data_IF_230958384827
#
_entry.id   IF_230958384827
#
_cell.length_a   1.000
_cell.length_b   1.000
_cell.length_c   1.000
_cell.angle_alpha   90.00
_cell.angle_beta   90.00
_cell.angle_gamma   90.00
#
_symmetry.space_group_name_H-M   'P 1'
#
loop_
_entity.id
_entity.type
_entity.pdbx_description
1 polymer ?
#
# COMPACT_ATOMS: atom_id res chain seq x y z
N UNK A 1 38.33 32.69 -70.87
CA UNK A 1 37.50 32.09 -70.37
C UNK A 1 37.63 31.35 -69.07
N UNK A 2 37.01 31.51 -68.00
CA UNK A 2 37.27 31.82 -66.65
C UNK A 2 35.66 30.90 -66.12
N UNK A 3 36.21 29.54 -65.45
CA UNK A 3 35.37 28.97 -64.84
C UNK A 3 35.21 28.81 -63.12
N UNK A 4 34.26 29.45 -63.16
CA UNK A 4 33.76 30.19 -61.88
C UNK A 4 33.24 28.45 -61.10
N UNK A 5 34.18 27.82 -59.96
CA UNK A 5 33.80 26.62 -58.91
C UNK A 5 32.63 27.27 -58.26
N UNK A 6 31.51 26.69 -58.10
CA UNK A 6 30.61 27.21 -56.68
C UNK A 6 31.17 26.29 -55.80
N UNK A 7 31.73 26.36 -54.61
CA UNK A 7 31.86 25.46 -53.41
C UNK A 7 30.44 25.59 -52.40
N UNK A 8 29.33 24.26 -52.88
CA UNK A 8 28.18 24.18 -51.88
C UNK A 8 28.54 24.04 -50.28
N UNK A 9 28.05 24.74 -49.45
CA UNK A 9 28.97 24.56 -48.37
C UNK A 9 27.63 24.07 -47.62
N UNK A 10 27.50 22.73 -47.28
CA UNK A 10 26.63 21.96 -46.63
C UNK A 10 26.62 21.82 -45.17
N UNK A 11 25.50 23.12 -44.54
CA UNK A 11 25.40 23.09 -43.00
C UNK A 11 24.78 22.44 -42.74
N UNK A 12 25.34 21.35 -42.12
CA UNK A 12 25.02 20.03 -40.85
C UNK A 12 24.67 20.70 -39.58
N UNK A 13 23.03 21.16 -39.63
CA UNK A 13 22.17 21.49 -38.76
C UNK A 13 22.25 20.01 -37.62
N UNK A 14 22.79 19.66 -36.43
CA UNK A 14 22.74 19.37 -35.38
C UNK A 14 21.50 19.22 -34.38
N UNK A 15 20.53 18.78 -34.78
CA UNK A 15 19.66 18.75 -33.79
C UNK A 15 19.49 17.78 -32.74
N UNK A 16 20.02 18.96 -31.35
CA UNK A 16 20.26 18.53 -30.20
C UNK A 16 18.86 17.93 -29.51
N UNK A 17 18.76 17.10 -29.26
CA UNK A 17 17.36 16.45 -28.69
C UNK A 17 17.29 16.44 -27.60
N UNK A 18 17.12 17.90 -26.57
CA UNK A 18 17.02 17.56 -25.43
C UNK A 18 15.75 16.60 -24.59
N UNK A 19 16.53 15.91 -24.15
CA UNK A 19 15.62 14.59 -23.36
C UNK A 19 15.36 15.29 -22.32
N UNK A 20 14.21 15.64 -22.12
CA UNK A 20 13.91 16.57 -20.80
C UNK A 20 13.24 15.11 -19.86
N UNK A 21 14.16 14.34 -19.09
CA UNK A 21 13.31 13.46 -18.32
C UNK A 21 13.07 14.32 -17.03
N UNK A 22 11.42 14.11 -17.21
CA UNK A 22 10.02 14.89 -16.68
C UNK A 22 10.57 14.16 -15.44
N UNK A 23 11.14 14.93 -14.09
CA UNK A 23 11.30 14.17 -12.70
C UNK A 23 9.74 14.00 -12.34
N UNK A 24 9.42 13.03 -12.07
CA UNK A 24 8.31 12.52 -11.69
C UNK A 24 7.28 13.50 -10.39
N UNK A 25 6.70 13.90 -10.56
CA UNK A 25 6.62 14.58 -9.31
C UNK A 25 5.46 14.12 -8.01
N UNK A 26 5.76 12.99 -8.86
CA UNK A 26 4.82 11.60 -7.08
C UNK A 26 6.02 11.43 -6.63
N UNK A 27 7.56 12.11 -6.70
CA UNK A 27 8.07 11.57 -5.57
C UNK A 27 8.46 12.76 -3.97
N UNK A 28 8.33 12.07 -3.06
CA UNK A 28 8.16 13.27 -2.00
C UNK A 28 9.52 13.09 -1.99
N UNK A 29 10.15 14.45 -1.43
CA UNK A 29 11.86 14.36 -0.67
C UNK A 29 12.38 13.53 0.33
N UNK A 30 13.41 13.00 0.31
CA UNK A 30 13.92 11.71 1.24
C UNK A 30 13.44 12.70 2.50
N UNK A 31 13.04 12.04 3.73
CA UNK A 31 12.61 12.31 4.76
C UNK A 31 13.19 11.20 5.96
N UNK A 32 13.45 11.51 7.03
CA UNK A 32 13.90 10.89 8.45
C UNK A 32 12.77 10.84 9.04
N UNK A 33 12.59 9.01 9.63
CA UNK A 33 11.25 8.75 10.20
C UNK A 33 11.70 8.67 11.68
N UNK A 34 11.10 9.42 12.49
CA UNK A 34 11.06 10.37 13.86
C UNK A 34 10.58 9.25 14.93
N UNK A 35 8.98 8.92 14.54
CA UNK A 35 8.46 8.04 15.29
C UNK A 35 7.67 7.12 14.48
N UNK A 36 7.17 5.80 15.18
CA UNK A 36 6.62 5.12 14.43
C UNK A 36 4.86 4.84 15.60
N UNK A 37 4.39 5.07 15.10
CA UNK A 37 3.01 5.30 15.87
C UNK A 37 2.17 3.96 16.28
N UNK A 38 2.07 3.21 14.48
CA UNK A 38 1.71 1.54 14.55
C UNK A 38 2.15 0.62 14.02
N UNK A 39 1.54 -0.50 13.26
CA UNK A 39 2.20 -1.42 12.27
C UNK A 39 2.05 -0.71 10.89
N UNK A 40 1.74 0.35 10.41
CA UNK A 40 1.34 0.94 9.14
C UNK A 40 1.49 2.20 8.87
N UNK A 41 1.83 2.91 9.94
CA UNK A 41 1.67 4.56 10.31
C UNK A 41 3.17 5.46 10.90
N UNK A 42 3.60 6.42 10.08
CA UNK A 42 5.08 6.66 11.05
C UNK A 42 4.69 8.06 10.50
N UNK A 43 5.51 8.95 11.61
CA UNK A 43 5.77 10.37 11.58
C UNK A 43 7.18 10.56 11.32
N UNK A 44 7.63 11.41 10.37
CA UNK A 44 8.61 12.05 9.87
C UNK A 44 8.91 13.18 10.54
N UNK A 45 10.55 13.45 10.55
CA UNK A 45 11.40 15.24 11.52
C UNK A 45 10.62 15.98 11.09
N UNK A 46 10.11 15.95 10.25
CA UNK A 46 9.49 17.59 9.70
C UNK A 46 7.63 17.37 10.67
N UNK A 47 7.48 16.86 11.41
CA UNK A 47 6.00 16.04 12.25
C UNK A 47 4.93 15.87 11.40
N UNK A 48 5.14 15.27 9.91
CA UNK A 48 3.85 14.66 8.95
C UNK A 48 3.96 13.37 9.39
N UNK A 49 2.63 13.26 9.07
CA UNK A 49 2.26 11.59 9.36
C UNK A 49 2.03 11.00 8.82
N UNK A 50 2.09 10.16 8.43
CA UNK A 50 2.26 8.88 6.42
C UNK A 50 1.96 7.60 7.29
N UNK A 51 0.04 7.66 6.31
CA UNK A 51 -0.29 6.13 6.66
C UNK A 51 0.06 5.26 5.22
N UNK A 52 0.84 3.94 5.22
CA UNK A 52 0.97 3.32 4.45
C UNK A 52 -0.04 3.18 3.56
N UNK A 53 0.32 3.03 1.94
CA UNK A 53 -1.16 2.63 1.07
C UNK A 53 -0.90 1.31 0.98
N UNK A 54 -1.99 0.31 0.94
CA UNK A 54 -2.38 -0.71 -0.07
C UNK A 54 -2.33 -1.92 1.34
N UNK A 55 -2.20 -1.42 2.53
CA UNK A 55 -2.04 -2.27 3.70
C UNK A 55 -2.87 -1.79 4.77
N UNK A 56 -3.37 -2.91 5.88
CA UNK A 56 -3.59 -2.21 7.21
C UNK A 56 -2.99 -3.24 8.33
N UNK A 57 -1.93 -2.98 9.47
CA UNK A 57 -1.87 -3.76 10.27
C UNK A 57 -2.82 -3.79 11.31
N UNK A 58 -2.53 -4.60 12.31
CA UNK A 58 -3.97 -4.51 13.47
C UNK A 58 -3.10 -3.66 14.48
N UNK A 59 -4.04 -2.78 15.50
CA UNK A 59 -4.04 -1.82 15.97
C UNK A 59 -3.38 -2.08 17.42
N UNK A 60 -2.71 -1.08 17.62
CA UNK A 60 -1.95 -1.41 18.84
C UNK A 60 -3.08 -0.57 20.29
N UNK A 61 -2.85 -1.24 21.16
CA UNK A 61 -3.98 -0.74 22.49
C UNK A 61 -3.57 1.18 22.30
N UNK A 62 -5.31 1.71 22.36
CA UNK A 62 -5.31 3.13 22.36
C UNK A 62 -6.40 3.06 23.07
N UNK A 63 -6.23 4.42 24.27
CA UNK A 63 -7.50 4.47 25.20
C UNK A 63 -7.57 3.30 25.98
N UNK A 64 -9.03 3.20 25.91
CA UNK A 64 -9.95 2.23 26.16
C UNK A 64 -10.26 0.78 25.31
N UNK A 65 -9.60 0.75 24.38
CA UNK A 65 -9.21 -0.13 23.55
C UNK A 65 -7.98 -0.94 23.26
N UNK A 66 -8.17 -2.59 24.16
CA UNK A 66 -7.28 -3.25 23.90
C UNK A 66 -6.39 -3.77 22.78
N UNK A 67 -5.65 -3.97 22.43
CA UNK A 67 -4.92 -4.06 21.14
C UNK A 67 -5.41 -4.86 20.48
N UNK A 68 -5.15 -4.93 19.41
CA UNK A 68 -5.87 -6.46 18.37
C UNK A 68 -4.48 -7.51 18.36
N UNK A 69 -5.11 -8.34 18.20
CA UNK A 69 -4.03 -9.74 17.99
C UNK A 69 -2.84 -9.23 17.16
N UNK A 70 -1.52 -9.42 17.20
CA UNK A 70 -0.59 -8.97 16.45
C UNK A 70 -0.18 -7.51 16.12
N UNK A 71 -1.04 -6.34 16.97
CA UNK A 71 -0.83 -5.19 17.13
C UNK A 71 0.56 -4.90 17.49
N UNK A 72 0.83 -5.25 19.17
CA UNK A 72 2.29 -5.03 18.93
C UNK A 72 3.55 -5.48 18.07
N UNK A 73 3.24 -6.74 18.07
CA UNK A 73 4.51 -7.22 16.93
C UNK A 73 4.96 -6.36 15.44
N UNK A 74 3.72 -6.32 15.27
CA UNK A 74 3.32 -5.44 14.10
C UNK A 74 4.24 -4.05 13.70
N UNK A 75 3.92 -3.16 14.86
CA UNK A 75 4.29 -2.50 15.42
C UNK A 75 5.95 -1.93 15.84
N UNK A 76 6.54 -3.19 16.52
CA UNK A 76 7.61 -3.86 16.49
C UNK A 76 8.81 -3.86 15.16
N UNK A 77 8.13 -4.73 14.56
CA UNK A 77 8.62 -4.39 13.06
C UNK A 77 8.63 -3.66 12.38
N UNK A 78 7.68 -2.74 12.49
CA UNK A 78 7.70 -1.51 11.46
C UNK A 78 8.52 -0.80 11.96
N UNK A 79 9.08 -0.17 13.47
CA UNK A 79 9.50 0.16 14.14
C UNK A 79 11.45 -0.04 13.59
N UNK A 80 11.02 -1.51 13.94
CA UNK A 80 12.73 -2.20 13.62
C UNK A 80 13.71 -2.07 12.18
N UNK A 81 11.84 -1.58 11.51
CA UNK A 81 12.35 -1.98 9.85
C UNK A 81 12.71 -0.40 9.45
N UNK A 82 11.94 0.82 9.97
CA UNK A 82 12.47 2.18 9.69
C UNK A 82 12.77 3.26 10.30
N UNK A 83 12.88 2.96 12.00
CA UNK A 83 12.85 4.10 13.00
C UNK A 83 14.08 4.55 12.81
N UNK A 84 14.18 5.95 12.64
CA UNK A 84 15.61 6.93 12.44
C UNK A 84 16.65 6.57 11.29
N UNK A 85 15.94 5.88 10.11
CA UNK A 85 16.41 5.26 9.12
C UNK A 85 15.36 6.61 8.21
N UNK A 86 15.76 6.75 6.35
CA UNK A 86 15.65 8.04 5.52
C UNK A 86 14.91 7.11 4.56
N UNK A 87 13.38 7.84 4.36
CA UNK A 87 12.75 7.26 4.04
C UNK A 87 12.87 7.75 2.69
N UNK A 88 12.14 7.79 1.37
CA UNK A 88 11.46 8.46 0.44
C UNK A 88 9.71 7.60 -0.12
N UNK A 89 9.44 8.75 0.11
CA UNK A 89 7.84 8.74 -0.20
C UNK A 89 7.46 8.87 -1.62
N UNK A 90 6.57 7.76 -2.02
CA UNK A 90 5.50 7.49 -3.69
C UNK A 90 4.55 7.67 -3.19
N UNK A 91 3.86 9.08 -3.70
CA UNK A 91 2.09 9.86 -4.39
C UNK A 91 1.71 8.93 -5.11
N UNK A 92 0.50 8.49 -4.15
CA UNK A 92 -0.50 8.09 -5.73
C UNK A 92 -1.60 8.67 -5.83
N UNK A 93 -2.43 8.25 -6.54
CA UNK A 93 -3.56 9.91 -6.72
C UNK A 93 -4.27 10.29 -5.87
N UNK A 94 -4.51 9.78 -4.57
CA UNK A 94 -4.85 10.27 -3.46
C UNK A 94 -3.84 10.39 -2.81
N UNK A 95 -3.64 12.03 -2.44
CA UNK A 95 -2.39 12.32 -1.46
C UNK A 95 -2.92 12.35 0.07
N UNK A 96 -3.73 12.75 0.40
CA UNK A 96 -4.01 12.54 2.04
C UNK A 96 -5.62 11.80 2.03
N UNK A 97 -5.60 11.62 3.45
CA UNK A 97 -6.63 10.78 3.96
C UNK A 97 -7.52 11.89 4.65
N UNK A 98 -8.89 11.12 5.32
CA UNK A 98 -9.75 12.19 5.96
C UNK A 98 -8.97 12.72 7.09
N UNK A 99 -8.16 12.17 7.74
CA UNK A 99 -7.61 12.37 9.21
C UNK A 99 -5.79 13.87 8.93
N UNK A 100 -5.85 13.97 7.60
CA UNK A 100 -4.57 14.81 7.23
C UNK A 100 -3.34 14.23 6.56
N UNK A 101 -3.57 12.67 7.20
CA UNK A 101 -2.10 11.79 7.29
C UNK A 101 -1.87 11.75 5.33
N UNK A 102 -0.12 12.12 4.85
CA UNK A 102 -0.19 11.38 3.85
C UNK A 102 -0.02 10.03 3.18
N UNK A 103 -0.93 9.92 2.81
CA UNK A 103 -1.29 8.18 2.12
C UNK A 103 0.54 8.15 1.27
N UNK A 104 1.04 6.87 1.34
CA UNK A 104 2.49 7.21 0.36
C UNK A 104 2.72 5.33 0.56
N UNK A 105 3.07 5.14 -0.75
CA UNK A 105 3.88 4.05 -0.86
C UNK A 105 5.60 3.86 0.03
N UNK A 106 6.16 3.80 0.53
CA UNK A 106 7.32 4.10 1.76
C UNK A 106 8.88 2.72 1.10
N UNK A 107 9.55 3.84 0.62
CA UNK A 107 10.87 2.97 0.12
C UNK A 107 11.83 3.26 1.29
N UNK A 108 13.00 2.89 1.62
CA UNK A 108 14.14 2.65 2.76
C UNK A 108 14.86 3.37 1.37
N UNK A 109 16.76 4.12 1.59
CA UNK A 109 17.25 4.22 1.05
C UNK A 109 18.32 3.39 0.29
N UNK A 110 18.20 1.86 0.49
CA UNK A 110 18.93 0.98 -0.25
C UNK A 110 17.65 0.26 -1.46
N UNK A 111 16.08 0.95 -1.30
CA UNK A 111 15.34 0.69 -2.25
C UNK A 111 14.14 -0.13 -1.55
N UNK A 112 14.21 -1.01 -0.18
CA UNK A 112 13.50 -1.71 0.24
C UNK A 112 12.12 -1.11 0.20
N UNK A 113 11.26 -1.67 -0.18
CA UNK A 113 10.08 -0.93 0.01
C UNK A 113 9.33 -1.58 1.45
N UNK A 114 8.81 -0.64 2.04
CA UNK A 114 8.49 -1.18 3.22
C UNK A 114 6.98 -1.85 3.54
N UNK A 115 6.21 -1.47 2.23
CA UNK A 115 5.01 -1.69 2.36
C UNK A 115 4.97 -3.11 1.83
N UNK A 116 5.49 -3.29 1.08
CA UNK A 116 5.67 -5.24 0.74
C UNK A 116 6.21 -6.15 1.48
N UNK A 117 7.21 -5.42 2.63
CA UNK A 117 7.94 -6.26 3.19
C UNK A 117 6.82 -6.40 4.72
N UNK A 118 6.10 -5.68 5.36
CA UNK A 118 4.86 -6.05 5.71
C UNK A 118 4.55 -6.49 5.62
N UNK A 119 3.73 -6.71 4.47
CA UNK A 119 2.78 -8.21 3.86
C UNK A 119 3.13 -9.28 3.50
N UNK A 120 4.48 -9.31 3.32
CA UNK A 120 5.40 -10.24 3.20
C UNK A 120 5.76 -11.03 4.22
N UNK A 121 5.83 -10.50 5.45
CA UNK A 121 6.20 -10.99 6.92
C UNK A 121 4.82 -11.21 7.45
N UNK A 122 4.25 -10.81 7.02
CA UNK A 122 2.80 -11.05 7.67
C UNK A 122 2.21 -10.20 8.58
N UNK A 123 2.82 -9.00 9.06
CA UNK A 123 2.38 -7.83 10.11
C UNK A 123 1.75 -7.13 9.49
N UNK A 124 1.01 -7.34 8.86
CA UNK A 124 -0.18 -6.17 7.90
C UNK A 124 -1.26 -7.24 6.71
N UNK A 125 -2.36 -6.96 6.77
CA UNK A 125 -2.98 -7.52 5.65
C UNK A 125 -3.38 -6.66 4.72
N UNK A 126 -3.40 -7.49 3.01
CA UNK A 126 -3.78 -5.61 2.08
C UNK A 126 -5.17 -5.23 2.04
N UNK A 127 -5.08 -4.42 1.59
CA UNK A 127 -6.16 -3.19 1.36
C UNK A 127 -6.28 -2.46 0.06
N UNK A 128 -7.43 -3.23 -0.63
CA UNK A 128 -7.72 -2.20 -1.79
C UNK A 128 -8.51 -1.03 -1.68
N UNK A 129 -7.77 0.04 -2.28
CA UNK A 129 -8.56 1.17 -2.23
C UNK A 129 -8.34 2.18 -3.37
N UNK A 130 -9.06 2.27 -4.37
CA UNK A 130 -9.53 3.24 -4.84
C UNK A 130 -9.73 4.71 -4.57
N UNK A 131 -8.83 5.36 -4.92
CA UNK A 131 -8.07 5.37 -6.25
C UNK A 131 -6.35 4.92 -6.41
N UNK A 132 -6.03 4.44 -5.05
CA UNK A 132 -4.22 4.10 -4.80
C UNK A 132 -4.13 3.20 -5.53
N UNK A 133 -4.22 2.44 -6.11
CA UNK A 133 -3.97 1.26 -6.66
C UNK A 133 -2.69 0.66 -7.47
N UNK A 134 -1.45 1.78 -7.53
CA UNK A 134 -0.49 1.49 -8.47
C UNK A 134 0.55 0.37 -8.15
N UNK A 135 0.35 -0.39 -6.80
CA UNK A 135 1.42 -1.19 -6.79
C UNK A 135 0.28 -3.03 -6.25
N UNK A 136 -1.03 -2.69 -6.35
CA UNK A 136 -2.28 -3.84 -6.04
C UNK A 136 -2.01 -4.93 -6.06
N UNK A 137 -1.05 -5.51 -7.24
CA UNK A 137 -0.74 -6.71 -7.49
C UNK A 137 0.88 -7.52 -7.22
N UNK A 138 1.71 -6.05 -6.83
CA UNK A 138 2.63 -6.48 -5.96
C UNK A 138 2.66 -6.90 -4.68
N UNK A 139 1.63 -5.92 -3.81
CA UNK A 139 1.24 -6.25 -2.14
C UNK A 139 0.17 -7.63 -2.18
N UNK A 140 -0.30 -7.35 -2.96
CA UNK A 140 -1.31 -8.48 -2.92
C UNK A 140 -0.86 -9.99 -3.07
N UNK A 141 0.05 -9.94 -4.06
CA UNK A 141 1.19 -11.35 -4.09
C UNK A 141 2.07 -11.19 -2.63
N UNK A 142 2.36 -10.02 -2.34
CA UNK A 142 3.38 -10.66 -0.84
C UNK A 142 2.56 -11.04 0.44
N UNK A 143 0.94 -10.54 0.42
CA UNK A 143 0.74 -10.96 1.15
C UNK A 143 0.05 -12.55 0.90
N UNK A 144 0.18 -13.24 -0.24
CA UNK A 144 -0.52 -14.74 -0.74
C UNK A 144 1.20 -15.59 -0.59
N UNK A 145 2.30 -14.73 -0.51
CA UNK A 145 2.97 -15.43 0.47
C UNK A 145 3.17 -15.77 1.35
N UNK A 146 2.66 -14.59 1.93
CA UNK A 146 3.09 -14.66 3.99
C UNK A 146 1.83 -15.79 4.04
N UNK A 147 0.28 -15.87 3.81
CA UNK A 147 -0.30 -16.78 3.75
C UNK A 147 0.34 -18.12 3.65
N UNK A 148 0.65 -18.32 2.41
CA UNK A 148 0.90 -19.83 1.58
C UNK A 148 2.18 -20.25 3.02
N UNK A 149 2.93 -19.36 3.46
CA UNK A 149 4.16 -19.98 4.26
C UNK A 149 3.94 -19.38 5.77
N UNK A 150 2.20 -19.89 6.11
CA UNK A 150 1.74 -18.96 7.38
C UNK A 150 2.62 -18.55 8.55
N UNK A 151 3.13 -17.15 7.95
CA UNK A 151 4.25 -16.11 8.60
C UNK A 151 3.22 -15.28 9.80
N UNK A 152 3.61 -14.62 10.21
CA UNK A 152 2.86 -13.46 11.05
C UNK A 152 1.25 -14.18 11.22
N UNK A 153 1.01 -12.91 11.22
CA UNK A 153 -0.52 -13.18 11.46
C UNK A 153 -1.16 -14.26 11.25
N UNK A 154 -0.94 -15.10 9.83
CA UNK A 154 -1.27 -16.29 9.02
C UNK A 154 -0.90 -17.03 9.64
N UNK A 155 0.28 -17.47 10.73
CA UNK A 155 0.95 -18.77 11.68
C UNK A 155 -0.22 -19.06 11.92
N UNK A 156 -1.69 -18.50 12.98
CA UNK A 156 -1.96 -19.23 13.72
C UNK A 156 -3.96 -18.29 13.00
N UNK A 157 -3.93 -17.97 12.05
CA UNK A 157 -4.81 -17.52 11.49
C UNK A 157 -6.41 -17.98 11.94
N UNK A 158 -7.70 -17.68 12.68
CA UNK A 158 -8.68 -17.82 13.15
C UNK A 158 -9.49 -17.63 11.81
N UNK A 159 -9.38 -19.20 10.96
CA UNK A 159 -10.33 -19.00 9.72
C UNK A 159 -11.80 -19.43 10.47
N UNK A 160 -12.55 -18.60 9.87
CA UNK A 160 -14.13 -18.75 10.47
C UNK A 160 -14.66 -18.99 8.79
N UNK A 161 -15.56 -20.51 8.91
CA UNK A 161 -16.11 -20.46 7.90
C UNK A 161 -17.61 -19.22 7.92
N UNK A 162 -17.75 -19.37 6.36
CA UNK A 162 -18.93 -18.36 6.03
C UNK A 162 -20.11 -19.09 5.90
N UNK A 163 -20.73 -18.59 5.26
CA UNK A 163 -20.69 -17.38 4.17
C UNK A 163 -20.36 -15.79 4.68
N UNK A 164 -19.73 -15.77 3.64
CA UNK A 164 -19.26 -14.18 3.63
C UNK A 164 -20.36 -13.64 2.94
N UNK A 165 -20.27 -11.88 2.79
CA UNK A 165 -20.98 -11.40 1.34
C UNK A 165 -19.65 -9.95 1.36
N UNK A 166 -18.99 -10.87 -0.01
CA UNK A 166 -18.04 -10.22 -0.72
C UNK A 166 -18.65 -9.04 -1.64
N UNK A 167 -18.29 -7.30 -1.70
CA UNK A 167 -18.24 -6.66 -2.66
C UNK A 167 -17.19 -6.49 -3.67
N UNK A 168 -17.36 -6.91 -4.91
CA UNK A 168 -16.43 -7.15 -6.27
C UNK A 168 -15.36 -5.63 -6.35
N UNK A 169 -16.82 -4.76 -6.23
CA UNK A 169 -16.07 -3.11 -6.16
C UNK A 169 -14.99 -2.35 -5.28
N UNK A 170 -15.44 -2.70 -4.06
CA UNK A 170 -14.86 -2.01 -2.92
C UNK A 170 -13.45 -3.31 -2.14
N UNK A 171 -13.48 -4.46 -2.74
CA UNK A 171 -12.98 -5.45 -2.16
C UNK A 171 -13.39 -5.20 -0.76
N UNK A 172 -14.49 -5.45 -0.25
CA UNK A 172 -14.57 -5.42 1.39
C UNK A 172 -15.57 -6.64 1.53
N UNK A 173 -15.20 -7.33 2.95
CA UNK A 173 -16.14 -8.53 2.76
C UNK A 173 -16.76 -8.23 4.34
N UNK A 174 -18.00 -9.07 4.19
CA UNK A 174 -18.86 -8.51 4.86
C UNK A 174 -19.55 -9.85 6.35
N UNK A 175 -20.10 -10.00 7.72
CA UNK A 175 -21.34 -10.83 7.78
C UNK A 175 -22.14 -10.82 7.07
N UNK A 176 -22.72 -12.20 6.95
CA UNK A 176 -24.34 -11.84 6.32
C UNK A 176 -25.04 -11.18 6.99
N UNK A 177 -25.33 -11.06 7.74
CA UNK A 177 -25.94 -9.62 8.57
C UNK A 177 -25.60 -8.06 8.33
N UNK A 178 -24.86 -7.89 8.31
CA UNK A 178 -24.15 -6.72 7.99
C UNK A 178 -25.22 -5.74 7.02
N UNK A 179 -25.20 -4.64 7.85
CA UNK A 179 -26.05 -3.80 6.86
C UNK A 179 -25.77 -3.80 5.04
N UNK A 180 -24.16 -3.01 5.64
CA UNK A 180 -23.23 -3.22 4.18
C UNK A 180 -23.12 -4.20 3.55
N UNK A 181 -23.24 -5.48 4.16
CA UNK A 181 -23.57 -6.47 3.29
C UNK A 181 -24.33 -6.83 2.43
N UNK A 182 -25.31 -6.41 3.12
CA UNK A 182 -27.09 -6.91 2.47
C UNK A 182 -27.29 -5.83 1.17
N UNK A 183 -26.89 -4.21 1.66
CA UNK A 183 -26.98 -3.51 0.85
C UNK A 183 -25.75 -3.58 -0.45
N UNK A 184 -25.01 -4.83 -0.47
CA UNK A 184 -24.34 -4.30 -1.59
C UNK A 184 -25.18 -5.07 -2.96
N UNK A 185 -25.00 -4.11 -3.96
CA UNK A 185 -25.49 -4.43 -5.58
C UNK A 185 -25.22 -5.97 -5.89
N UNK A 186 -26.24 -6.56 -6.03
CA UNK A 186 -26.27 -7.97 -6.55
C UNK A 186 -25.23 -8.22 -7.49
N UNK A 187 -25.06 -7.28 -8.37
CA UNK A 187 -24.04 -7.16 -9.93
C UNK A 187 -22.59 -7.47 -9.13
N UNK A 188 -22.48 -6.81 -7.57
CA UNK A 188 -21.29 -6.57 -7.54
C UNK A 188 -21.01 -7.61 -6.24
N UNK A 189 -22.34 -8.59 -5.19
CA UNK A 189 -21.75 -9.49 -4.72
C UNK A 189 -21.49 -10.57 -5.14
N UNK A 190 -20.77 -11.58 -3.71
CA UNK A 190 -20.21 -12.21 -4.08
C UNK A 190 -20.17 -13.30 -3.17
N UNK A 191 -20.32 -15.04 -2.64
CA UNK A 191 -20.22 -15.52 -1.73
C UNK A 191 -19.06 -15.57 -1.55
N UNK A 192 -18.02 -15.59 -0.33
CA UNK A 192 -17.33 -16.11 -0.08
C UNK A 192 -17.13 -17.49 0.79
N UNK A 193 -16.83 -17.89 0.83
CA UNK A 193 -16.71 -19.71 1.86
C UNK A 193 -16.01 -18.96 3.32
N UNK A 194 -14.97 -18.59 3.42
CA UNK A 194 -14.44 -18.70 4.92
C UNK A 194 -13.25 -17.03 4.29
N UNK A 195 -13.53 -16.69 5.80
CA UNK A 195 -11.92 -15.53 6.00
C UNK A 195 -10.96 -15.82 5.33
N UNK A 196 -10.18 -17.11 5.23
CA UNK A 196 -8.83 -17.25 4.57
C UNK A 196 -9.05 -16.59 3.14
N UNK A 197 -10.02 -17.36 2.28
CA UNK A 197 -10.19 -17.45 1.02
C UNK A 197 -10.38 -15.93 0.80
N UNK A 198 -11.51 -15.43 1.37
CA UNK A 198 -11.44 -13.76 1.36
C UNK A 198 -10.44 -12.61 1.19
N UNK A 199 -9.11 -12.95 2.47
CA UNK A 199 -8.16 -12.50 1.71
C UNK A 199 -7.23 -13.02 1.18
N UNK A 200 -7.27 -14.17 0.65
CA UNK A 200 -6.99 -14.93 -0.29
C UNK A 200 -7.07 -13.83 -1.82
N UNK A 201 -8.20 -14.08 -2.16
CA UNK A 201 -8.83 -13.07 -2.76
C UNK A 201 -8.93 -11.57 -3.10
N UNK A 202 -8.17 -10.97 -2.23
CA UNK A 202 -7.83 -9.72 -1.88
C UNK A 202 -8.80 -9.07 -1.47
N UNK A 203 -9.77 -9.68 -0.92
CA UNK A 203 -10.70 -9.34 -0.01
C UNK A 203 -10.50 -8.43 1.44
N UNK A 204 -10.77 -7.68 2.05
CA UNK A 204 -10.59 -6.71 3.42
C UNK A 204 -11.32 -7.24 4.32
N UNK A 205 -11.65 -7.28 5.64
CA UNK A 205 -12.71 -7.28 6.39
C UNK A 205 -13.30 -5.39 6.61
N UNK A 206 -15.06 -5.82 6.13
CA UNK A 206 -15.75 -4.13 6.81
C UNK A 206 -15.06 -3.96 8.38
N UNK A 207 -14.69 -2.98 8.73
CA UNK A 207 -14.59 -2.46 9.75
C UNK A 207 -15.38 -2.30 11.19
N UNK A 208 -17.21 -2.34 10.34
CA UNK A 208 -18.23 -2.29 11.16
C UNK A 208 -18.61 -3.49 11.39
N UNK A 209 -18.78 -4.40 10.72
CA UNK A 209 -19.12 -5.68 11.31
C UNK A 209 -17.97 -6.86 11.44
N UNK A 210 -16.52 -6.39 11.21
CA UNK A 210 -15.30 -7.39 11.38
C UNK A 210 -15.80 -8.74 11.15
N UNK A 211 -15.97 -9.29 10.35
CA UNK A 211 -16.51 -10.40 10.03
C UNK A 211 -15.28 -11.42 9.97
#
# INVERSE_FOLDING_TARGET
>A
MMRFRTHRILVLTSLLVLFCISADARAGGIQRVRWVNDGDTIVLSNGTRVRYIGLNAPETAHDERPAERYGPESMAFNRDLVLGKKVRLELDSQRRDQYGRILAYVYLEDGIFVNQVLLQKGYAHYVFRIPNTTYDQILLTAQREAMAKRLGLWKRFPNKTGPYVGNKRSKRFHRPTCRFGTATDPRNAVTLKDRYGAFWAGYSPCSKCNP
#
